data_IF_266518116014
#
_entry.id   IF_266518116014
#
_cell.length_a   1.000
_cell.length_b   1.000
_cell.length_c   1.000
_cell.angle_alpha   90.00
_cell.angle_beta   90.00
_cell.angle_gamma   90.00
#
_symmetry.space_group_name_H-M   'P 1'
#
loop_
_entity.id
_entity.type
_entity.pdbx_description
1 polymer ?
#
# COMPACT_ATOMS: atom_id res chain seq x y z
N UNK A 1 5.54 -20.69 35.52
CA UNK A 1 5.29 -20.92 34.39
C UNK A 1 5.05 -18.76 34.27
N UNK A 2 6.04 -18.83 33.52
CA UNK A 2 5.82 -16.59 33.35
C UNK A 2 5.75 -16.68 31.80
N UNK A 3 4.75 -15.54 31.81
CA UNK A 3 4.14 -15.06 30.84
C UNK A 3 5.19 -14.08 30.04
N UNK A 4 5.64 -14.27 29.44
CA UNK A 4 6.72 -13.65 28.25
C UNK A 4 6.13 -12.42 27.33
N UNK A 5 5.59 -11.39 28.21
CA UNK A 5 4.99 -10.42 27.18
C UNK A 5 6.36 -9.57 26.57
N UNK A 6 6.27 -9.95 25.40
CA UNK A 6 7.30 -9.31 24.12
C UNK A 6 7.03 -7.65 24.11
N UNK A 7 7.49 -7.11 25.00
CA UNK A 7 8.22 -5.96 24.84
C UNK A 7 8.50 -5.25 23.66
N UNK A 8 7.78 -5.08 22.92
CA UNK A 8 8.09 -4.29 21.71
C UNK A 8 9.04 -2.76 22.28
N UNK A 9 10.09 -2.49 21.81
CA UNK A 9 11.19 -1.90 22.42
C UNK A 9 10.59 -0.71 21.13
N UNK A 10 9.56 -0.38 21.04
CA UNK A 10 9.29 0.76 20.24
C UNK A 10 10.40 1.82 21.06
N UNK A 11 11.54 2.03 20.32
CA UNK A 11 12.30 3.69 20.65
C UNK A 11 11.03 4.44 20.61
N UNK A 12 10.83 4.93 22.16
CA UNK A 12 10.14 6.51 22.71
C UNK A 12 11.24 7.31 21.98
N UNK A 13 11.29 7.85 20.74
CA UNK A 13 11.38 9.34 20.57
C UNK A 13 10.65 10.24 21.50
N UNK A 14 11.41 10.93 22.51
CA UNK A 14 10.87 11.53 23.50
C UNK A 14 10.49 13.13 22.63
N UNK A 15 8.92 12.91 22.85
CA UNK A 15 9.09 14.00 22.17
C UNK A 15 9.37 15.95 22.70
N UNK A 16 9.93 15.62 24.11
CA UNK A 16 9.60 16.91 24.93
C UNK A 16 11.35 16.78 24.92
N UNK A 17 12.59 16.48 24.11
CA UNK A 17 13.65 17.09 23.94
C UNK A 17 14.12 18.10 22.28
N UNK A 18 13.59 19.63 22.87
CA UNK A 18 13.86 20.46 21.39
C UNK A 18 15.08 20.39 21.44
N UNK A 19 15.05 19.73 19.61
CA UNK A 19 15.99 19.54 19.15
C UNK A 19 17.04 21.27 19.09
N UNK A 20 17.61 22.40 19.21
CA UNK A 20 18.00 23.40 18.91
C UNK A 20 18.76 22.96 17.83
N UNK A 21 18.65 22.30 16.73
CA UNK A 21 19.76 22.14 15.45
C UNK A 21 19.54 23.16 14.36
N UNK A 22 18.21 23.73 14.99
CA UNK A 22 17.96 24.66 13.82
C UNK A 22 17.49 23.88 12.37
N UNK A 23 16.86 23.23 12.57
CA UNK A 23 16.14 22.23 11.12
C UNK A 23 15.10 22.70 11.44
N UNK A 24 14.57 23.12 10.53
CA UNK A 24 12.41 23.53 9.90
C UNK A 24 12.34 22.46 9.07
N UNK A 25 11.27 21.72 9.40
CA UNK A 25 10.88 21.19 9.09
C UNK A 25 8.88 21.74 7.82
N UNK A 26 9.07 22.00 6.85
CA UNK A 26 8.11 22.31 6.26
C UNK A 26 7.53 21.43 5.25
N UNK A 27 5.99 21.35 5.38
CA UNK A 27 5.13 20.34 4.80
C UNK A 27 3.97 20.96 3.43
N UNK A 28 4.88 20.58 2.19
CA UNK A 28 4.04 21.42 1.12
C UNK A 28 3.13 20.22 0.24
N UNK A 29 2.44 21.06 0.55
CA UNK A 29 0.58 19.96 -0.17
C UNK A 29 0.90 20.09 -1.96
N UNK A 30 0.80 19.86 -2.69
CA UNK A 30 0.97 19.62 -4.11
C UNK A 30 -0.71 20.08 -4.77
N UNK A 31 -2.09 19.83 -3.83
CA UNK A 31 -2.74 19.75 -4.41
C UNK A 31 -3.80 21.59 -2.75
N UNK A 32 -3.07 21.75 -2.17
CA UNK A 32 -3.11 22.09 -1.00
C UNK A 32 -3.32 24.28 -1.71
N UNK A 33 -4.61 24.54 -0.78
CA UNK A 33 -4.88 25.92 -1.42
C UNK A 33 -4.86 27.11 -0.30
N UNK A 34 -4.23 26.59 1.15
CA UNK A 34 -3.84 27.50 2.43
C UNK A 34 -2.27 27.34 2.60
N UNK A 35 -2.16 28.82 2.73
CA UNK A 35 -0.86 29.33 2.63
C UNK A 35 -0.54 30.53 1.54
N UNK A 36 0.22 31.03 2.18
CA UNK A 36 0.92 31.95 0.90
C UNK A 36 2.34 31.44 0.75
N UNK A 37 2.17 30.51 -0.26
CA UNK A 37 3.73 30.23 -0.88
C UNK A 37 3.84 30.85 -1.89
N UNK A 38 5.40 31.25 -2.76
CA UNK A 38 5.91 31.75 -4.16
C UNK A 38 4.95 31.22 -5.48
N UNK A 39 5.02 31.63 -6.25
CA UNK A 39 4.43 31.53 -7.69
C UNK A 39 5.85 30.48 -8.08
N UNK A 40 6.46 30.60 -7.63
CA UNK A 40 7.72 29.48 -8.14
C UNK A 40 7.24 27.97 -7.54
N UNK A 41 7.66 28.42 -6.38
CA UNK A 41 7.20 27.33 -5.89
C UNK A 41 5.48 26.34 -5.75
N UNK A 42 4.38 26.89 -6.72
CA UNK A 42 3.59 26.80 -7.08
C UNK A 42 3.21 25.94 -8.05
N UNK A 43 4.19 26.30 -8.63
CA UNK A 43 4.99 25.94 -10.69
C UNK A 43 5.92 24.93 -10.49
N UNK A 44 6.42 25.06 -9.52
CA UNK A 44 7.48 23.19 -9.40
C UNK A 44 6.72 22.01 -8.55
N UNK A 45 5.38 22.46 -7.81
CA UNK A 45 4.76 21.42 -6.93
C UNK A 45 3.47 21.37 -7.90
N UNK A 46 2.87 21.77 -9.25
CA UNK A 46 2.31 21.45 -10.34
C UNK A 46 3.10 20.52 -10.82
N UNK A 47 4.51 20.96 -11.04
CA UNK A 47 5.50 20.01 -11.87
C UNK A 47 5.30 18.93 -11.25
N UNK A 48 5.70 18.63 -10.00
CA UNK A 48 6.23 17.47 -9.08
C UNK A 48 4.56 16.31 -9.26
N UNK A 49 3.81 17.40 -9.17
CA UNK A 49 2.30 16.09 -9.55
C UNK A 49 2.62 16.03 -10.83
N UNK A 50 2.85 16.49 -11.74
CA UNK A 50 2.69 16.13 -13.25
C UNK A 50 3.63 16.50 -13.63
N UNK A 51 4.81 15.72 -14.16
CA UNK A 51 5.83 16.17 -14.43
C UNK A 51 6.11 16.02 -16.58
N UNK A 52 4.96 16.54 -17.09
CA UNK A 52 5.00 16.60 -18.25
C UNK A 52 5.40 18.23 -18.68
N UNK A 53 5.96 18.28 -20.22
CA UNK A 53 6.58 19.47 -21.11
C UNK A 53 5.75 20.64 -20.57
N UNK A 54 3.99 20.30 -20.65
CA UNK A 54 3.00 21.37 -20.58
C UNK A 54 3.18 22.22 -19.17
N UNK A 55 3.78 21.10 -17.98
CA UNK A 55 3.40 21.82 -16.70
C UNK A 55 4.68 22.92 -16.86
N UNK A 56 5.96 22.77 -17.76
CA UNK A 56 6.98 23.29 -17.46
C UNK A 56 6.81 24.88 -18.23
N UNK A 57 6.85 25.84 -17.23
CA UNK A 57 6.36 27.30 -17.11
C UNK A 57 7.22 28.42 -17.08
N UNK A 58 8.35 27.70 -16.44
CA UNK A 58 9.94 28.49 -15.89
C UNK A 58 11.13 27.84 -16.87
N UNK A 59 12.08 28.70 -16.76
CA UNK A 59 13.43 27.95 -17.20
C UNK A 59 14.13 26.85 -16.11
N UNK A 60 13.87 27.16 -15.24
CA UNK A 60 14.39 26.23 -14.06
C UNK A 60 13.57 25.10 -13.92
N UNK A 61 12.48 25.20 -14.42
CA UNK A 61 11.77 24.09 -14.58
C UNK A 61 11.89 23.56 -15.93
N UNK A 62 12.49 23.93 -16.71
CA UNK A 62 13.32 23.81 -18.50
C UNK A 62 14.18 22.72 -18.11
N UNK A 63 15.09 23.13 -17.48
CA UNK A 63 16.53 22.32 -16.85
C UNK A 63 16.00 21.11 -15.78
N UNK A 64 15.43 21.83 -15.12
CA UNK A 64 14.87 20.14 -14.26
C UNK A 64 14.14 18.85 -15.30
N UNK A 65 13.33 19.54 -16.07
CA UNK A 65 12.60 18.50 -17.07
C UNK A 65 13.65 18.16 -17.84
N UNK A 66 14.75 18.58 -18.19
CA UNK A 66 15.76 18.05 -19.68
C UNK A 66 16.77 17.21 -18.46
N UNK A 67 16.53 17.24 -17.65
CA UNK A 67 17.65 16.47 -16.55
C UNK A 67 16.89 15.17 -15.94
N UNK A 68 15.55 15.55 -15.59
CA UNK A 68 14.39 14.20 -15.71
C UNK A 68 14.47 13.44 -17.12
N UNK A 69 13.74 14.05 -18.09
CA UNK A 69 14.33 13.11 -19.69
C UNK A 69 15.56 12.55 -19.74
N UNK A 70 16.59 12.99 -19.42
CA UNK A 70 17.77 12.33 -19.25
C UNK A 70 17.92 11.04 -18.38
N UNK A 71 17.30 11.22 -17.04
CA UNK A 71 17.42 10.04 -16.11
C UNK A 71 16.09 9.00 -16.72
N UNK A 72 15.53 9.24 -17.48
CA UNK A 72 14.14 8.59 -18.00
C UNK A 72 14.34 7.81 -18.66
N UNK A 73 15.44 8.58 -20.09
CA UNK A 73 16.05 7.69 -21.20
C UNK A 73 16.98 6.91 -20.75
N UNK A 74 18.09 6.56 -20.12
CA UNK A 74 19.10 6.21 -19.21
C UNK A 74 18.29 4.45 -19.50
N UNK A 75 19.29 3.88 -20.22
CA UNK A 75 19.28 2.27 -20.12
C UNK A 75 18.67 1.47 -18.72
N UNK A 76 19.75 1.61 -18.16
CA UNK A 76 20.29 1.05 -16.95
C UNK A 76 18.81 1.90 -15.76
N UNK A 77 17.92 3.07 -15.82
CA UNK A 77 17.15 3.44 -14.82
C UNK A 77 15.79 2.49 -15.46
N UNK A 78 15.36 2.42 -16.68
CA UNK A 78 14.48 2.23 -17.78
C UNK A 78 14.79 0.40 -17.27
N UNK A 79 15.48 -0.52 -17.77
CA UNK A 79 15.26 -1.51 -17.31
C UNK A 79 15.50 -2.06 -15.39
N UNK A 80 16.02 -0.96 -14.89
CA UNK A 80 15.27 -1.45 -13.05
C UNK A 80 14.34 -1.34 -12.61
N UNK A 81 13.39 -0.13 -13.76
CA UNK A 81 11.80 0.22 -13.39
C UNK A 81 10.91 -0.78 -13.83
N UNK A 82 11.43 -1.52 -15.01
CA UNK A 82 10.98 -2.46 -15.74
C UNK A 82 10.43 -3.74 -14.82
N UNK A 83 11.95 -4.36 -14.92
CA UNK A 83 12.27 -5.01 -13.57
C UNK A 83 11.51 -4.91 -12.23
N UNK A 84 11.28 -3.55 -11.68
CA UNK A 84 10.47 -3.85 -10.60
C UNK A 84 9.12 -3.91 -10.56
N UNK A 85 8.24 -3.48 -12.19
CA UNK A 85 7.00 -3.36 -12.51
C UNK A 85 6.71 -5.09 -12.98
N UNK A 86 7.45 -5.61 -13.43
CA UNK A 86 7.10 -7.07 -13.61
C UNK A 86 6.89 -7.69 -12.26
N UNK A 87 7.94 -7.84 -11.41
CA UNK A 87 8.08 -8.25 -9.96
C UNK A 87 6.57 -7.91 -9.13
N UNK A 88 6.11 -6.76 -9.40
CA UNK A 88 5.02 -5.90 -8.38
C UNK A 88 3.54 -6.92 -9.17
N UNK A 89 3.96 -6.81 -10.57
CA UNK A 89 2.84 -7.50 -10.92
C UNK A 89 2.52 -9.34 -10.91
N UNK A 90 3.70 -9.43 -11.05
CA UNK A 90 3.46 -10.83 -10.35
C UNK A 90 2.85 -10.94 -9.13
N UNK A 91 3.69 -10.28 -7.69
CA UNK A 91 2.87 -10.84 -7.07
C UNK A 91 1.62 -10.25 -6.79
N UNK A 92 1.12 -8.97 -7.59
CA UNK A 92 -0.01 -9.14 -7.60
C UNK A 92 -1.10 -10.04 -7.99
N UNK A 93 -0.80 -11.01 -8.97
CA UNK A 93 -1.29 -11.54 -9.45
C UNK A 93 -1.48 -13.19 -8.43
N UNK A 94 -0.41 -13.31 -8.02
CA UNK A 94 0.16 -14.08 -6.79
C UNK A 94 -0.64 -14.21 -5.78
N UNK A 95 -1.04 -12.88 -5.14
CA UNK A 95 -1.63 -12.80 -4.17
C UNK A 95 -3.21 -12.75 -4.51
N UNK A 96 -3.52 -12.90 -5.94
CA UNK A 96 -5.28 -12.82 -6.16
C UNK A 96 -5.29 -14.08 -6.44
N UNK A 97 -4.85 -15.23 -7.00
CA UNK A 97 -4.95 -16.24 -7.03
C UNK A 97 -4.73 -17.13 -5.52
N UNK A 98 -4.34 -16.88 -4.29
CA UNK A 98 -3.82 -17.00 -3.27
C UNK A 98 -4.98 -16.96 -3.03
N UNK A 99 -5.57 -16.03 -2.96
CA UNK A 99 -7.10 -15.67 -2.31
C UNK A 99 -8.12 -15.98 -2.90
N UNK A 100 -8.07 -16.86 -4.35
CA UNK A 100 -9.21 -17.24 -4.68
C UNK A 100 -9.30 -18.65 -4.16
N UNK A 101 -7.87 -19.46 -4.51
CA UNK A 101 -7.70 -20.68 -3.88
C UNK A 101 -8.07 -20.87 -2.50
N UNK A 102 -8.19 -19.60 -1.29
CA UNK A 102 -8.57 -19.84 0.16
C UNK A 102 -9.75 -19.81 0.35
N UNK A 103 -10.53 -18.72 -0.65
CA UNK A 103 -12.11 -18.57 -0.75
C UNK A 103 -12.74 -19.76 -1.19
N UNK A 104 -12.03 -21.07 -2.29
CA UNK A 104 -12.33 -21.98 -2.07
C UNK A 104 -12.44 -23.36 -1.65
N UNK A 105 -10.78 -23.30 -0.83
CA UNK A 105 -11.20 -23.98 0.51
C UNK A 105 -11.44 -24.00 1.46
N UNK A 106 -12.03 -22.24 1.77
CA UNK A 106 -13.11 -22.20 2.84
C UNK A 106 -14.35 -22.58 2.33
N UNK A 107 -14.86 -22.18 1.55
CA UNK A 107 -16.06 -22.68 0.81
C UNK A 107 -16.44 -24.40 0.91
N UNK A 108 -15.76 -25.21 0.50
CA UNK A 108 -15.32 -26.63 0.73
C UNK A 108 -15.27 -26.67 1.97
N UNK A 109 -14.87 -26.57 3.09
CA UNK A 109 -14.86 -26.36 4.54
C UNK A 109 -15.83 -26.46 4.87
N UNK A 110 -17.17 -25.04 4.99
CA UNK A 110 -18.19 -24.94 4.54
C UNK A 110 -19.03 -25.71 4.36
N UNK A 111 -19.20 -26.19 3.20
CA UNK A 111 -19.52 -27.19 2.52
C UNK A 111 -20.14 -28.94 3.09
N UNK A 112 -18.45 -29.28 3.45
CA UNK A 112 -18.44 -29.84 5.03
C UNK A 112 -19.30 -30.40 6.00
N UNK A 113 -18.96 -28.99 6.49
CA UNK A 113 -19.72 -28.81 7.75
C UNK A 113 -21.03 -28.35 7.84
N UNK A 114 -21.73 -28.03 6.67
CA UNK A 114 -22.75 -28.26 6.03
C UNK A 114 -23.80 -29.49 6.27
N UNK A 115 -23.05 -30.42 5.44
CA UNK A 115 -23.51 -31.76 4.99
C UNK A 115 -23.40 -32.38 6.21
N UNK A 116 -22.64 -32.81 7.52
CA UNK A 116 -22.26 -33.19 8.35
C UNK A 116 -23.68 -32.72 9.82
N UNK A 117 -24.05 -31.31 9.69
CA UNK A 117 -24.83 -30.95 10.50
C UNK A 117 -26.41 -31.16 9.80
N UNK A 118 -26.50 -31.25 8.05
CA UNK A 118 -27.80 -31.90 7.73
C UNK A 118 -28.13 -33.80 7.78
N UNK A 119 -27.04 -34.50 7.96
CA UNK A 119 -26.62 -35.75 8.42
C UNK A 119 -26.93 -36.12 9.83
N UNK A 120 -26.24 -35.44 10.91
CA UNK A 120 -26.95 -35.01 12.34
C UNK A 120 -28.28 -35.07 12.50
N UNK A 121 -29.20 -33.86 11.64
CA UNK A 121 -30.23 -33.77 12.27
C UNK A 121 -30.78 -35.29 11.17
N UNK A 122 -30.68 -35.64 9.95
CA UNK A 122 -31.20 -37.05 9.39
C UNK A 122 -31.85 -37.96 10.77
N UNK A 123 -30.08 -38.22 11.29
CA UNK A 123 -30.03 -39.16 12.20
C UNK A 123 -31.10 -38.97 13.44
N UNK A 124 -31.03 -38.02 13.78
CA UNK A 124 -31.72 -36.99 15.04
C UNK A 124 -33.55 -37.63 14.88
N UNK A 125 -33.63 -37.11 13.78
CA UNK A 125 -35.15 -37.12 13.18
C UNK A 125 -35.60 -38.71 12.97
N UNK A 126 -34.62 -39.40 12.56
CA UNK A 126 -34.87 -40.75 12.45
C UNK A 126 -34.95 -41.69 13.85
N UNK A 127 -34.21 -41.11 14.70
CA UNK A 127 -34.04 -41.64 16.43
C UNK A 127 -35.61 -41.51 16.65
N UNK A 128 -35.67 -40.01 16.87
CA UNK A 128 -37.16 -39.30 17.51
C UNK A 128 -37.98 -40.01 16.72
N UNK A 129 -38.28 -40.45 15.35
CA UNK A 129 -39.77 -41.27 15.02
C UNK A 129 -39.62 -42.60 15.65
N UNK A 130 -38.50 -43.25 15.98
CA UNK A 130 -38.66 -44.40 16.92
C UNK A 130 -38.63 -44.70 17.83
N UNK A 131 -38.66 -43.64 18.66
CA UNK A 131 -39.37 -43.19 20.44
C UNK A 131 -40.43 -42.95 20.51
N UNK A 132 -41.25 -42.42 19.73
CA UNK A 132 -42.77 -42.18 19.11
C UNK A 132 -43.65 -43.74 18.94
#
# INVERSE_FOLDING_TARGET
MAERKLEATLYDAEPDVPYDDGAKTIFLYTRGTKGQVSEEVRQFLRYMEKSTSENVVNDTLRDFHHMVETVKKDREVSVKYMKQFERDNMMRAEGREEERKNTEREHARAERECARANALEAELKRLKSKML
#
